data_IF_291830738891
#
_entry.id   IF_291830738891
#
_cell.length_a   1.000
_cell.length_b   1.000
_cell.length_c   1.000
_cell.angle_alpha   90.00
_cell.angle_beta   90.00
_cell.angle_gamma   90.00
#
_symmetry.space_group_name_H-M   'P 1'
#
loop_
_entity.id
_entity.type
_entity.pdbx_description
1 polymer ?
#
# COMPACT_ATOMS: atom_id res chain seq x y z
N UNK A 1 26.26 4.73 12.02
CA UNK A 1 26.16 3.93 11.10
C UNK A 1 24.65 4.02 10.95
N UNK A 2 24.53 4.43 9.98
CA UNK A 2 22.73 4.77 9.52
C UNK A 2 22.63 3.63 9.23
N UNK A 3 21.00 3.30 9.62
CA UNK A 3 20.47 2.40 9.58
C UNK A 3 19.29 2.38 8.23
N UNK A 4 20.33 2.74 7.23
CA UNK A 4 19.12 2.87 6.02
C UNK A 4 18.40 1.66 5.86
N UNK A 5 17.37 1.95 5.99
CA UNK A 5 16.07 0.89 6.17
C UNK A 5 16.40 0.42 4.79
N UNK A 6 16.42 -0.98 4.58
CA UNK A 6 16.99 -1.81 3.62
C UNK A 6 15.54 -1.90 2.93
N UNK A 7 15.32 -1.10 1.53
CA UNK A 7 14.66 -1.32 0.68
C UNK A 7 15.26 -2.48 -0.33
N UNK A 8 14.43 -3.53 -0.33
CA UNK A 8 15.01 -4.48 -1.43
C UNK A 8 15.41 -3.56 -2.74
N UNK A 9 17.24 -3.77 -2.82
CA UNK A 9 17.21 -3.15 -3.75
C UNK A 9 17.05 -3.28 -5.53
N UNK A 10 15.93 -3.61 -5.80
CA UNK A 10 14.84 -3.92 -6.39
C UNK A 10 13.71 -2.49 -6.41
N UNK A 11 13.74 -1.40 -5.47
CA UNK A 11 12.97 -0.95 -5.10
C UNK A 11 13.40 0.47 -4.24
N UNK A 12 14.50 0.65 -4.46
CA UNK A 12 15.56 2.04 -4.16
C UNK A 12 15.11 3.16 -5.02
N UNK A 13 14.63 2.71 -6.03
CA UNK A 13 14.51 3.82 -7.36
C UNK A 13 12.76 4.51 -7.20
N UNK A 14 12.30 3.74 -6.08
CA UNK A 14 10.63 3.40 -6.14
C UNK A 14 10.31 5.13 -5.17
N UNK A 15 9.60 5.97 -5.92
CA UNK A 15 9.55 7.44 -5.43
C UNK A 15 8.38 7.08 -4.02
N UNK A 16 8.02 7.67 -3.09
CA UNK A 16 7.15 7.43 -2.32
C UNK A 16 5.87 8.29 -1.97
N UNK A 17 4.89 7.61 -1.44
CA UNK A 17 3.08 8.42 -1.93
C UNK A 17 2.81 8.10 -0.21
N UNK A 18 2.09 8.91 0.22
CA UNK A 18 1.19 8.82 1.22
C UNK A 18 0.16 7.44 1.22
N UNK A 19 0.34 7.13 1.71
CA UNK A 19 -0.92 6.06 1.65
C UNK A 19 -2.43 6.33 2.22
N UNK A 20 -2.21 7.26 2.71
CA UNK A 20 -3.46 7.75 3.14
C UNK A 20 -4.58 8.35 2.06
N UNK A 21 -3.69 9.25 0.74
CA UNK A 21 -4.73 9.23 -0.15
C UNK A 21 -4.76 8.20 -1.30
N UNK A 22 -3.41 7.61 -1.71
CA UNK A 22 -4.22 6.37 -3.05
C UNK A 22 -4.68 5.34 -1.96
N UNK A 23 -4.21 4.95 -0.95
CA UNK A 23 -5.09 3.82 -0.45
C UNK A 23 -6.14 3.61 0.79
N UNK A 24 -6.42 4.69 1.25
CA UNK A 24 -7.56 4.55 1.88
C UNK A 24 -9.10 3.87 1.08
N UNK A 25 -9.84 3.33 1.75
CA UNK A 25 -10.63 2.31 1.66
C UNK A 25 -12.11 3.33 0.92
N UNK A 26 -12.58 3.21 -0.09
CA UNK A 26 -13.29 3.86 -0.93
C UNK A 26 -14.78 3.15 -0.93
N UNK A 27 -15.61 3.97 -0.79
CA UNK A 27 -17.26 3.09 -0.77
C UNK A 27 -17.31 1.89 -1.89
N UNK A 28 -17.99 1.16 -1.75
CA UNK A 28 -17.97 -0.52 -2.73
C UNK A 28 -19.71 -0.11 -3.39
N UNK A 29 -19.84 -0.84 -4.28
CA UNK A 29 -21.50 -0.78 -4.74
C UNK A 29 -22.46 -1.31 -3.82
N UNK A 30 -21.87 -1.69 -2.63
CA UNK A 30 -22.88 -1.43 -1.66
C UNK A 30 -23.26 -0.65 -0.49
N UNK A 31 -22.26 0.46 -0.57
CA UNK A 31 -22.03 1.59 -0.16
C UNK A 31 -21.65 1.67 1.21
N UNK A 32 -20.59 0.62 1.43
CA UNK A 32 -19.50 0.23 2.62
C UNK A 32 -18.03 0.70 2.17
N UNK A 33 -17.46 1.38 3.21
CA UNK A 33 -16.08 1.37 2.86
C UNK A 33 -15.30 0.20 2.63
N UNK A 34 -14.59 0.13 1.64
CA UNK A 34 -14.03 -1.31 1.13
C UNK A 34 -12.82 -0.96 0.15
N UNK A 35 -11.64 -2.13 0.58
CA UNK A 35 -10.40 -2.40 -0.17
C UNK A 35 -10.05 -2.88 -1.46
N UNK A 36 -11.61 -3.29 -2.20
CA UNK A 36 -12.09 -4.20 -3.41
C UNK A 36 -11.42 -3.54 -4.47
N UNK A 37 -10.87 -2.30 -4.42
CA UNK A 37 -10.16 -1.88 -5.39
C UNK A 37 -8.39 -2.26 -5.17
N UNK A 38 -8.05 -2.71 -4.27
CA UNK A 38 -6.74 -2.99 -4.48
C UNK A 38 -6.55 -4.57 -4.25
N UNK A 39 -5.95 -4.85 -5.23
CA UNK A 39 -5.09 -6.58 -5.35
C UNK A 39 -4.07 -6.15 -4.80
N UNK A 40 -3.50 -7.35 -3.68
CA UNK A 40 -2.62 -7.98 -2.85
C UNK A 40 -1.33 -8.44 -4.45
N UNK A 41 -0.54 -8.56 -4.64
CA UNK A 41 0.55 -9.32 -5.83
C UNK A 41 1.14 -10.22 -4.79
N UNK A 42 2.19 -9.75 -3.38
CA UNK A 42 2.82 -11.22 -3.05
C UNK A 42 3.15 -10.53 -1.56
N UNK A 43 2.52 -11.47 -0.43
CA UNK A 43 1.87 -12.07 -0.08
C UNK A 43 0.67 -11.68 -0.10
N UNK A 44 -0.56 -12.17 -0.17
CA UNK A 44 -1.95 -12.42 -0.20
C UNK A 44 -2.39 -12.30 1.40
N UNK A 45 -1.67 -11.35 2.28
CA UNK A 45 -2.26 -11.17 3.56
C UNK A 45 -3.27 -9.73 3.94
N UNK A 46 -3.70 -9.85 5.47
CA UNK A 46 -4.81 -8.58 5.49
C UNK A 46 -4.06 -7.08 4.88
N UNK A 47 -4.93 -7.26 3.86
CA UNK A 47 -4.95 -6.02 3.14
C UNK A 47 -5.07 -4.23 3.98
N UNK A 48 -5.76 -4.70 5.19
CA UNK A 48 -6.60 -3.23 6.24
C UNK A 48 -5.45 -3.50 7.17
N UNK A 49 -4.95 -2.45 7.65
CA UNK A 49 -4.25 -1.46 8.77
C UNK A 49 -5.53 -0.12 9.13
N UNK A 50 -5.25 -0.16 10.62
CA UNK A 50 -5.80 1.08 11.22
C UNK A 50 -5.01 1.77 12.05
N UNK A 51 -5.14 2.97 11.89
CA UNK A 51 -4.42 4.10 12.30
C UNK A 51 -4.47 4.02 13.64
N UNK A 52 -3.91 5.08 14.62
CA UNK A 52 -4.11 5.45 16.06
C UNK A 52 -5.37 6.14 16.04
N UNK A 53 -5.56 7.06 15.16
CA UNK A 53 -6.92 7.40 14.84
C UNK A 53 -8.23 6.90 14.66
N UNK A 54 -7.67 6.25 14.30
CA UNK A 54 -8.58 4.65 13.55
C UNK A 54 -9.43 4.89 12.15
N UNK A 55 -8.38 5.58 11.39
CA UNK A 55 -8.10 5.52 9.60
C UNK A 55 -7.87 4.16 9.56
N UNK A 56 -8.61 3.78 8.46
CA UNK A 56 -8.33 2.48 7.95
C UNK A 56 -7.87 2.89 7.24
N UNK A 57 -6.71 1.88 6.56
CA UNK A 57 -5.89 2.02 4.90
C UNK A 57 -5.95 0.57 4.58
N UNK A 58 -6.04 0.71 3.45
CA UNK A 58 -5.35 -0.72 2.52
C UNK A 58 -4.76 -1.44 1.85
N UNK A 59 -3.80 -1.06 2.75
CA UNK A 59 -2.14 -1.15 3.49
C UNK A 59 -1.83 -1.18 4.38
N UNK A 60 -1.06 -2.20 4.76
CA UNK A 60 0.02 -2.34 5.85
C UNK A 60 1.41 -1.65 5.73
N UNK A 61 0.78 -0.25 7.04
CA UNK A 61 2.10 0.26 6.71
C UNK A 61 2.91 0.48 7.99
N UNK A 62 4.50 1.11 8.39
CA UNK A 62 5.12 0.88 9.13
C UNK A 62 4.63 1.68 10.69
N UNK A 63 4.71 1.63 11.59
CA UNK A 63 4.25 2.34 12.52
C UNK A 63 5.00 3.82 12.70
N UNK A 64 5.83 3.62 11.51
CA UNK A 64 6.91 5.11 12.22
C UNK A 64 6.61 5.76 10.87
N UNK A 65 5.77 5.31 9.85
CA UNK A 65 5.62 6.11 8.30
C UNK A 65 4.74 5.54 7.43
N UNK A 66 3.54 6.66 7.43
CA UNK A 66 2.30 5.99 6.22
C UNK A 66 3.09 6.39 4.96
N UNK A 67 4.01 7.01 4.54
CA UNK A 67 4.33 7.33 3.06
C UNK A 67 5.10 5.83 2.86
N UNK A 68 4.57 5.25 1.55
CA UNK A 68 4.85 3.61 0.76
C UNK A 68 5.65 4.25 -0.33
N UNK A 69 6.79 3.20 -0.63
CA UNK A 69 7.17 3.19 -1.90
C UNK A 69 6.34 2.96 -2.91
N UNK A 70 6.17 3.34 -4.24
CA UNK A 70 5.14 3.49 -5.32
C UNK A 70 5.90 2.94 -6.81
N UNK A 71 5.50 2.48 -7.55
CA UNK A 71 5.84 2.43 -8.88
C UNK A 71 4.75 2.57 -10.17
N UNK A 72 4.89 3.47 -10.89
CA UNK A 72 3.44 3.42 -12.15
C UNK A 72 3.90 2.15 -12.91
N UNK A 73 2.98 1.33 -13.64
CA UNK A 73 2.99 0.48 -14.66
C UNK A 73 2.09 1.19 -15.58
N UNK A 74 1.76 0.23 -17.12
CA UNK A 74 1.05 0.44 -18.06
C UNK A 74 -0.56 0.46 -17.49
N UNK A 75 -0.55 -0.21 -16.66
CA UNK A 75 -1.75 -1.12 -16.29
C UNK A 75 -2.45 -0.83 -15.15
N UNK A 76 -1.55 -0.59 -14.25
CA UNK A 76 -1.72 -0.36 -12.71
C UNK A 76 -0.69 0.52 -11.97
N UNK A 77 -1.58 0.98 -10.36
CA UNK A 77 -0.20 1.45 -9.46
C UNK A 77 0.25 0.61 -8.63
N UNK A 78 1.55 -0.24 -8.51
CA UNK A 78 1.91 -0.62 -7.51
C UNK A 78 2.73 -0.10 -5.89
N UNK A 79 2.02 -0.30 -5.23
CA UNK A 79 2.72 0.22 -3.76
C UNK A 79 3.41 -0.76 -2.73
N UNK A 80 4.52 -0.58 -1.90
CA UNK A 80 5.21 -1.47 -1.34
C UNK A 80 4.73 -1.25 -0.21
N UNK A 81 4.27 -2.37 0.65
CA UNK A 81 3.33 -1.97 1.69
C UNK A 81 4.26 -2.70 3.03
N UNK A 82 3.76 -2.31 4.13
CA UNK A 82 4.49 -3.64 5.45
C UNK A 82 6.10 -3.30 5.83
N UNK A 83 6.40 -3.57 6.89
CA UNK A 83 7.91 -4.42 7.21
C UNK A 83 8.40 -5.11 7.37
N UNK A 84 9.61 -5.67 6.95
CA UNK A 84 10.24 -6.77 6.92
C UNK A 84 10.04 -7.75 8.08
N UNK A 85 10.06 -8.49 8.22
CA UNK A 85 9.78 -9.85 7.03
C UNK A 85 8.59 -9.76 6.37
N UNK A 86 7.69 -9.28 7.07
CA UNK A 86 6.02 -8.76 6.33
C UNK A 86 5.81 -7.49 5.43
N UNK A 87 6.31 -8.14 4.24
CA UNK A 87 6.66 -6.54 3.13
C UNK A 87 5.64 -7.64 1.99
N UNK A 88 4.78 -6.45 1.64
CA UNK A 88 3.63 -6.59 0.70
C UNK A 88 3.68 -5.85 -0.45
N UNK A 89 3.15 -6.19 -1.81
CA UNK A 89 2.74 -5.41 -2.97
C UNK A 89 1.45 -5.27 -2.99
N UNK A 90 1.25 -4.43 -3.29
CA UNK A 90 -0.63 -4.43 -3.54
C UNK A 90 -0.75 -3.16 -4.82
N UNK A 91 -1.44 -3.27 -5.87
CA UNK A 91 -1.68 -2.81 -6.99
C UNK A 91 -3.32 -2.23 -7.28
N UNK A 92 -3.09 -1.19 -7.48
CA UNK A 92 -4.07 -0.26 -7.86
C UNK A 92 -4.83 -0.14 -9.56
N UNK A 93 -5.97 -0.98 -10.04
CA UNK A 93 -5.63 -0.91 -12.06
C UNK A 93 -5.51 0.49 -12.24
N UNK A 94 -5.43 1.01 -13.07
CA UNK A 94 -5.59 2.25 -13.43
C UNK A 94 -6.88 2.70 -14.69
N UNK A 95 -7.45 1.30 -15.04
CA UNK A 95 -8.94 1.25 -15.99
C UNK A 95 -9.72 0.39 -14.82
N UNK A 96 -10.32 0.91 -13.65
CA UNK A 96 -11.15 -0.10 -13.06
C UNK A 96 -12.72 -0.52 -13.65
N UNK A 97 -12.93 -1.45 -14.30
CA UNK A 97 -14.04 -1.64 -14.73
C UNK A 97 -15.91 -1.13 -14.24
#
# INVERSE_FOLDING_TARGET
MDWSILKPTSMQDWPSVDARVELSPKMDGKGNDSCLFVLPVKPEYSIVSKLEDGTKLCCSVSDSSVFVPYRETEEATEYFCGNYPNQQIVRVLKNQP
#
